data_IF_846904731479
#
_entry.id   IF_846904731479
#
_cell.length_a   1.000
_cell.length_b   1.000
_cell.length_c   1.000
_cell.angle_alpha   90.00
_cell.angle_beta   90.00
_cell.angle_gamma   90.00
#
_symmetry.space_group_name_H-M   'P 1'
#
loop_
_entity.id
_entity.type
_entity.pdbx_description
1 polymer ?
#
# COMPACT_ATOMS: atom_id res chain seq x y z
N UNK A 1 49.81 -11.43 1.14
CA UNK A 1 48.80 -10.10 0.56
C UNK A 1 48.39 -10.42 -0.18
N UNK A 2 47.68 -11.18 -1.55
CA UNK A 2 46.76 -10.86 -2.12
C UNK A 2 45.35 -11.28 -1.94
N UNK A 3 45.38 -12.22 -0.69
CA UNK A 3 44.17 -12.57 0.49
C UNK A 3 43.01 -11.32 0.85
N UNK A 4 43.63 -10.05 1.22
CA UNK A 4 43.76 -9.28 1.57
C UNK A 4 42.51 -8.25 1.34
N UNK A 5 42.99 -8.14 -0.21
CA UNK A 5 42.96 -7.52 -1.30
C UNK A 5 41.29 -7.77 -2.02
N UNK A 6 41.08 -8.89 -1.89
CA UNK A 6 39.51 -9.97 -2.14
C UNK A 6 38.70 -9.88 -1.35
N UNK A 7 39.11 -9.72 0.45
CA UNK A 7 37.90 -9.60 1.21
C UNK A 7 37.19 -7.98 1.12
N UNK A 8 38.11 -6.57 0.30
CA UNK A 8 37.77 -5.84 0.11
C UNK A 8 36.85 -5.47 -0.68
N UNK A 9 37.12 -5.98 -1.68
CA UNK A 9 36.16 -6.31 -3.00
C UNK A 9 35.25 -6.64 -3.30
N UNK A 10 34.51 -7.61 -2.20
CA UNK A 10 33.46 -8.65 -2.08
C UNK A 10 32.91 -7.37 -0.87
N UNK A 11 33.56 -6.83 0.18
CA UNK A 11 32.38 -5.84 1.03
C UNK A 11 32.36 -4.88 -0.24
N UNK A 12 32.98 -4.12 -1.25
CA UNK A 12 32.56 -3.00 -1.76
C UNK A 12 31.04 -3.29 -2.63
N UNK A 13 30.74 -4.65 -3.36
CA UNK A 13 29.50 -5.15 -3.91
C UNK A 13 28.64 -4.99 -3.31
N UNK A 14 28.43 -5.52 -1.76
CA UNK A 14 26.89 -5.39 -1.15
C UNK A 14 26.70 -3.90 -0.90
N UNK A 15 27.42 -2.89 -1.21
CA UNK A 15 26.81 -1.31 -0.59
C UNK A 15 25.82 -0.59 -1.79
N UNK A 16 26.51 -1.44 -2.69
CA UNK A 16 25.48 -0.58 -4.15
C UNK A 16 24.39 -0.97 -4.55
N UNK A 17 23.94 -1.98 -3.99
CA UNK A 17 22.32 -2.61 -4.00
C UNK A 17 21.46 -2.00 -3.52
N UNK A 18 21.66 -0.71 -2.81
CA UNK A 18 20.23 0.11 -2.18
C UNK A 18 19.53 0.62 -3.11
N UNK A 19 18.43 -0.13 -2.71
CA UNK A 19 16.96 0.55 -3.81
C UNK A 19 16.80 1.63 -3.49
N UNK A 20 16.93 2.09 -4.67
CA UNK A 20 17.13 3.90 -4.43
C UNK A 20 15.40 3.61 -5.16
N UNK A 21 14.31 3.62 -4.21
CA UNK A 21 13.45 4.36 -4.46
C UNK A 21 12.93 5.49 -4.07
N UNK A 22 13.49 6.25 -5.13
CA UNK A 22 12.84 7.75 -5.21
C UNK A 22 11.40 8.17 -5.31
N UNK A 23 10.74 7.55 -4.14
CA UNK A 23 9.49 8.02 -3.74
C UNK A 23 9.54 9.41 -4.21
N UNK A 24 9.17 9.90 -5.11
CA UNK A 24 8.47 11.12 -5.06
C UNK A 24 7.30 11.30 -4.63
N UNK A 25 7.27 12.20 -3.50
CA UNK A 25 6.35 12.08 -2.45
C UNK A 25 4.59 12.77 -3.32
N UNK A 26 3.97 11.34 -3.77
CA UNK A 26 2.86 11.38 -4.40
C UNK A 26 1.94 12.07 -3.59
N UNK A 27 1.97 11.98 -2.22
CA UNK A 27 0.93 12.20 -0.86
C UNK A 27 0.43 13.81 -1.00
N UNK A 28 1.62 14.43 -1.36
CA UNK A 28 1.48 15.49 -1.69
C UNK A 28 0.50 16.23 -2.69
N UNK A 29 0.50 15.50 -3.76
CA UNK A 29 -0.24 15.25 -4.85
C UNK A 29 -1.94 14.64 -4.76
N UNK A 30 -1.67 13.36 -3.76
CA UNK A 30 -2.69 12.84 -3.34
C UNK A 30 -4.00 13.53 -3.04
N UNK A 31 -3.37 13.99 -1.65
CA UNK A 31 -4.42 14.83 -0.67
C UNK A 31 -4.61 16.38 -1.00
N UNK A 32 -4.59 16.57 -2.35
CA UNK A 32 -4.92 17.78 -2.92
C UNK A 32 -5.87 17.16 -4.01
N UNK A 33 -5.74 16.21 -4.57
CA UNK A 33 -6.53 15.76 -5.79
C UNK A 33 -8.01 15.19 -4.28
N UNK A 34 -7.32 14.26 -3.30
CA UNK A 34 -8.79 13.90 -2.25
C UNK A 34 -9.49 15.55 -2.04
N UNK A 35 -9.16 16.43 -1.65
CA UNK A 35 -10.07 17.68 -1.31
C UNK A 35 -10.23 18.28 -2.47
N UNK A 36 -9.91 18.08 -3.50
CA UNK A 36 -10.93 18.86 -5.03
C UNK A 36 -12.01 17.96 -5.47
N UNK A 37 -11.84 16.61 -4.49
CA UNK A 37 -12.65 15.79 -5.40
C UNK A 37 -14.12 16.03 -4.91
N UNK A 38 -14.27 16.16 -3.24
CA UNK A 38 -15.53 16.79 -2.46
C UNK A 38 -15.67 18.24 -2.48
N UNK A 39 -14.71 19.30 -2.78
CA UNK A 39 -14.87 20.44 -3.33
C UNK A 39 -15.84 20.56 -4.65
N UNK A 40 -15.48 20.07 -5.39
CA UNK A 40 -16.13 19.56 -6.88
C UNK A 40 -17.30 18.85 -7.27
N UNK A 41 -17.86 18.23 -5.87
CA UNK A 41 -18.66 17.07 -6.05
C UNK A 41 -18.68 16.54 -7.30
N UNK A 42 -17.36 15.74 -7.82
CA UNK A 42 -17.31 15.01 -8.61
C UNK A 42 -17.81 13.68 -8.22
N UNK A 43 -18.31 13.41 -9.86
CA UNK A 43 -18.54 11.62 -9.96
C UNK A 43 -18.11 10.97 -9.55
N UNK A 44 -18.60 9.33 -9.18
CA UNK A 44 -17.53 8.52 -9.59
C UNK A 44 -16.83 8.05 -10.56
N UNK A 45 -16.99 8.38 -12.09
CA UNK A 45 -16.17 8.06 -12.90
C UNK A 45 -14.81 9.13 -13.47
N UNK A 46 -15.41 10.72 -12.98
CA UNK A 46 -14.30 11.55 -12.38
C UNK A 46 -13.31 11.23 -11.73
N UNK A 47 -14.18 10.99 -10.52
CA UNK A 47 -13.76 10.09 -9.61
C UNK A 47 -12.26 9.50 -9.83
N UNK A 48 -12.55 8.04 -10.51
CA UNK A 48 -11.80 7.25 -11.43
C UNK A 48 -10.87 7.64 -12.10
N UNK A 49 -11.11 8.69 -12.93
CA UNK A 49 -9.96 8.97 -14.07
C UNK A 49 -9.13 10.13 -13.27
N UNK A 50 -9.15 10.67 -11.83
CA UNK A 50 -7.98 11.48 -11.18
C UNK A 50 -7.05 10.47 -10.01
N UNK A 51 -8.14 9.31 -9.63
CA UNK A 51 -7.35 8.35 -8.44
C UNK A 51 -7.50 7.31 -9.06
N UNK A 52 -7.97 6.77 -10.04
CA UNK A 52 -7.93 5.03 -10.62
C UNK A 52 -8.85 4.87 -9.35
N UNK A 53 -9.33 3.56 -9.78
CA UNK A 53 -9.83 2.39 -9.11
C UNK A 53 -9.85 2.65 -7.37
N UNK A 54 -10.96 2.26 -7.43
CA UNK A 54 -10.97 2.31 -5.21
C UNK A 54 -9.88 0.76 -4.97
N UNK A 55 -9.67 0.67 -3.80
CA UNK A 55 -8.82 -0.59 -2.85
C UNK A 55 -10.10 -1.65 -2.30
N UNK A 56 -10.98 -0.78 -1.97
CA UNK A 56 -12.41 -1.26 -1.38
C UNK A 56 -13.70 -0.35 -1.57
N UNK A 57 -14.39 -1.12 -1.47
CA UNK A 57 -16.12 -0.03 -1.54
C UNK A 57 -16.72 -0.51 -0.57
N UNK A 58 -17.39 0.64 0.68
CA UNK A 58 -18.09 -0.09 1.05
C UNK A 58 -19.82 0.45 0.78
N UNK A 59 -20.56 -0.04 1.08
CA UNK A 59 -21.96 0.76 0.48
C UNK A 59 -23.30 0.27 1.81
N UNK A 60 -23.17 1.82 2.71
CA UNK A 60 -23.62 1.74 4.13
C UNK A 60 -24.87 2.13 3.31
N UNK A 61 -25.51 2.41 2.17
CA UNK A 61 -27.32 2.06 1.98
C UNK A 61 -27.20 1.79 0.53
N UNK A 62 -28.40 1.34 0.31
CA UNK A 62 -28.63 1.04 -1.30
C UNK A 62 -28.55 2.23 -2.43
N UNK A 63 -27.97 3.47 -2.46
CA UNK A 63 -27.62 4.19 -2.88
C UNK A 63 -26.57 4.63 -2.79
N UNK A 64 -25.90 4.74 -1.93
CA UNK A 64 -24.00 5.33 -0.58
C UNK A 64 -23.57 4.58 -1.24
N UNK A 65 -22.23 5.01 -1.32
CA UNK A 65 -20.90 3.86 -1.62
C UNK A 65 -19.80 5.11 -0.93
N UNK A 66 -18.77 4.48 -0.14
CA UNK A 66 -17.90 4.93 0.04
C UNK A 66 -16.31 4.05 -0.61
N UNK A 67 -16.14 4.65 -1.02
CA UNK A 67 -14.56 3.84 -1.92
C UNK A 67 -13.69 4.15 -1.13
N UNK A 68 -12.73 3.77 -0.72
CA UNK A 68 -11.81 3.75 0.10
C UNK A 68 -10.32 3.18 -1.15
N UNK A 69 -9.36 4.48 -0.77
CA UNK A 69 -7.96 4.42 -1.36
C UNK A 69 -7.19 4.08 -0.44
N UNK A 70 -6.16 2.95 -0.18
CA UNK A 70 -4.99 2.86 0.61
C UNK A 70 -3.63 2.65 -0.37
N UNK A 71 -2.93 3.59 0.80
CA UNK A 71 -1.53 3.44 0.77
C UNK A 71 -0.84 3.36 1.76
N UNK A 72 0.11 2.34 1.44
CA UNK A 72 1.30 1.88 2.70
C UNK A 72 2.24 2.16 2.02
N UNK A 73 3.04 2.75 3.34
CA UNK A 73 4.67 2.93 3.08
C UNK A 73 5.39 2.16 4.22
N UNK A 74 6.21 1.33 3.63
CA UNK A 74 7.02 0.42 4.91
C UNK A 74 8.71 1.16 5.02
N UNK A 75 8.73 1.08 6.18
CA UNK A 75 10.37 1.38 6.47
C UNK A 75 10.53 0.46 7.60
N UNK A 76 11.66 -0.58 6.50
CA UNK A 76 12.33 -1.65 7.69
C UNK A 76 13.46 -0.96 8.09
N UNK A 77 13.56 -1.63 9.92
CA UNK A 77 14.01 -1.23 10.90
C UNK A 77 15.63 -1.22 10.65
N UNK A 78 16.74 -0.45 10.80
CA UNK A 78 17.84 -1.08 10.35
C UNK A 78 18.78 -2.34 10.71
N UNK A 79 18.21 -2.55 12.34
CA UNK A 79 18.62 -3.74 13.21
C UNK A 79 17.75 -5.31 11.82
N UNK A 80 17.41 -4.99 11.02
CA UNK A 80 16.71 -6.15 10.16
C UNK A 80 17.69 -6.51 9.01
N UNK A 81 18.66 -5.67 9.06
CA UNK A 81 19.80 -5.82 8.16
C UNK A 81 21.03 -6.35 8.76
N UNK A 82 20.68 -6.22 10.08
CA UNK A 82 22.15 -7.34 11.11
C UNK A 82 21.86 -8.71 11.27
N UNK A 83 22.95 -9.74 10.13
CA UNK A 83 22.57 -10.91 10.58
C UNK A 83 22.67 -11.34 12.00
N UNK A 84 21.88 -12.68 12.06
CA UNK A 84 21.08 -12.99 13.56
C UNK A 84 20.56 -12.22 14.49
N UNK A 85 20.95 -10.65 14.36
CA UNK A 85 19.91 -9.73 15.62
C UNK A 85 18.96 -9.46 14.83
N UNK A 86 18.75 -9.42 13.25
CA UNK A 86 17.47 -8.87 12.18
C UNK A 86 16.57 -10.19 12.18
N UNK A 87 17.16 -11.12 12.95
CA UNK A 87 16.10 -12.61 13.26
C UNK A 87 14.91 -12.33 14.51
N UNK A 88 15.91 -11.63 15.74
CA UNK A 88 15.14 -11.57 16.81
C UNK A 88 14.62 -10.18 16.73
N UNK A 89 15.10 -8.94 16.57
CA UNK A 89 15.05 -7.53 16.50
C UNK A 89 14.49 -6.81 15.64
N UNK A 90 14.39 -7.25 14.04
CA UNK A 90 14.13 -6.83 12.87
C UNK A 90 12.44 -7.06 13.08
N UNK A 91 12.92 -5.99 11.80
CA UNK A 91 10.78 -5.49 11.51
C UNK A 91 10.73 -4.60 10.93
N UNK A 92 9.84 -3.68 10.56
CA UNK A 92 9.45 -2.56 9.73
C UNK A 92 8.42 -1.61 10.66
N UNK A 93 8.16 -0.41 10.30
CA UNK A 93 7.19 0.41 10.39
C UNK A 93 6.51 0.73 9.28
N UNK A 94 5.45 0.74 9.59
CA UNK A 94 4.06 0.99 8.54
C UNK A 94 3.24 2.04 8.75
N UNK A 95 3.05 3.04 7.95
CA UNK A 95 1.75 4.14 7.73
C UNK A 95 1.40 3.77 6.72
N UNK A 96 0.34 3.15 6.92
CA UNK A 96 -1.19 3.35 6.23
C UNK A 96 -1.69 4.30 5.95
N UNK A 97 -1.85 4.73 4.69
CA UNK A 97 -2.75 5.85 4.55
C UNK A 97 -4.11 5.53 4.31
N UNK A 98 -5.43 5.74 4.67
CA UNK A 98 -6.87 5.74 3.96
C UNK A 98 -7.09 6.60 3.68
N UNK A 99 -7.85 7.07 2.23
CA UNK A 99 -8.39 8.32 1.56
C UNK A 99 -9.93 7.16 1.47
N UNK A 100 -10.84 8.11 2.14
CA UNK A 100 -12.36 8.05 1.99
C UNK A 100 -13.28 8.70 1.35
N UNK A 101 -13.64 8.72 0.16
CA UNK A 101 -14.70 9.36 -0.93
C UNK A 101 -15.71 8.35 -0.41
N UNK A 102 -17.06 9.77 -0.02
CA UNK A 102 -18.30 9.64 0.23
C UNK A 102 -18.91 10.00 -0.63
N UNK A 103 -20.13 9.57 -1.74
CA UNK A 103 -20.74 9.46 -2.28
C UNK A 103 -22.43 9.56 -1.96
N UNK A 104 -22.59 9.73 -2.86
CA UNK A 104 -24.08 10.62 -2.06
C UNK A 104 -25.24 9.76 -3.27
N UNK A 105 -26.67 9.46 -2.99
CA UNK A 105 -27.28 8.86 -4.07
C UNK A 105 -27.41 9.32 -5.40
N UNK A 106 -26.93 10.78 -5.96
CA UNK A 106 -26.40 10.91 -7.08
C UNK A 106 -25.06 10.85 -7.63
N UNK A 107 -24.73 9.85 -6.98
CA UNK A 107 -23.25 9.35 -7.00
C UNK A 107 -22.30 10.53 -6.85
N UNK A 108 -22.42 11.36 -6.57
CA UNK A 108 -21.34 13.16 -6.18
C UNK A 108 -21.05 12.75 -5.27
N UNK A 109 -19.27 13.18 -4.90
CA UNK A 109 -18.66 13.29 -4.07
C UNK A 109 -19.16 14.05 -3.22
N UNK A 110 -19.52 13.90 -1.81
CA UNK A 110 -19.81 14.89 -0.71
C UNK A 110 -18.95 15.05 -0.25
N UNK A 111 -18.09 14.43 0.77
CA UNK A 111 -17.41 14.37 1.12
C UNK A 111 -15.63 13.48 1.32
N UNK A 112 -15.07 13.86 1.43
CA UNK A 112 -13.71 12.87 1.38
C UNK A 112 -12.50 13.40 3.00
N UNK A 113 -12.19 12.29 3.44
CA UNK A 113 -11.71 11.69 4.32
C UNK A 113 -9.92 11.25 4.39
N UNK A 114 -8.91 12.14 4.93
CA UNK A 114 -7.49 11.19 4.66
C UNK A 114 -7.50 10.79 6.18
N UNK A 115 -7.25 9.72 6.98
CA UNK A 115 -6.98 8.76 7.84
C UNK A 115 -5.32 8.26 7.62
N UNK A 116 -4.59 8.30 8.81
CA UNK A 116 -3.22 7.63 8.83
C UNK A 116 -3.04 7.51 9.64
N UNK A 117 -2.54 5.63 9.77
CA UNK A 117 -2.34 4.36 10.75
C UNK A 117 -1.15 4.50 10.70
N UNK A 118 -0.55 4.23 11.88
CA UNK A 118 0.89 4.15 11.94
C UNK A 118 0.88 2.64 13.12
N UNK A 119 1.84 1.80 12.55
CA UNK A 119 1.77 -0.01 12.71
C UNK A 119 3.12 -0.15 12.88
N UNK A 120 3.29 -0.79 13.59
CA UNK A 120 5.16 -1.73 14.28
C UNK A 120 4.57 -2.59 13.87
N UNK A 121 5.32 -3.87 13.02
CA UNK A 121 5.41 -4.97 12.97
C UNK A 121 6.76 -5.82 13.40
N UNK A 122 6.96 -6.77 14.08
CA UNK A 122 8.34 -7.67 13.85
C UNK A 122 8.27 -8.35 12.76
N UNK A 123 9.49 -8.92 11.99
CA UNK A 123 9.81 -9.82 11.08
C UNK A 123 8.50 -11.09 11.41
N UNK A 124 8.70 -11.83 12.28
CA UNK A 124 8.31 -13.08 12.81
C UNK A 124 7.12 -12.82 12.59
N UNK A 125 6.22 -11.68 12.78
CA UNK A 125 4.25 -11.13 12.76
C UNK A 125 3.77 -11.29 11.34
N UNK A 126 4.60 -11.30 10.03
CA UNK A 126 4.14 -10.62 8.98
C UNK A 126 3.36 -12.01 8.19
N UNK A 127 2.92 -13.12 8.66
CA UNK A 127 1.74 -14.03 8.39
C UNK A 127 0.44 -13.88 9.00
N UNK A 128 0.44 -13.04 9.90
CA UNK A 128 -0.98 -12.05 10.57
C UNK A 128 -1.08 -11.25 9.89
N UNK A 129 -0.11 -10.34 9.15
CA UNK A 129 -0.44 -9.25 9.18
C UNK A 129 -1.04 -9.56 7.28
N UNK A 130 -0.02 -10.33 6.55
CA UNK A 130 -0.78 -10.67 5.22
C UNK A 130 -2.23 -11.14 5.14
N UNK A 131 -2.66 -11.97 6.50
CA UNK A 131 -3.97 -12.68 6.24
C UNK A 131 -4.65 -11.39 7.20
N UNK A 132 -4.50 -10.75 7.33
CA UNK A 132 -5.63 -9.19 7.83
C UNK A 132 -5.50 -8.41 6.39
N UNK A 133 -4.16 -8.54 5.82
CA UNK A 133 -4.62 -6.81 4.88
C UNK A 133 -5.50 -8.06 3.71
N UNK A 134 -5.26 -9.23 3.69
CA UNK A 134 -6.44 -9.96 2.44
C UNK A 134 -7.82 -9.67 2.73
N UNK A 135 -7.94 -10.17 4.54
CA UNK A 135 -9.25 -9.69 4.91
C UNK A 135 -9.94 -8.44 4.96
N UNK A 136 -9.48 -7.47 4.61
CA UNK A 136 -9.14 -6.18 4.71
C UNK A 136 -10.02 -5.88 3.44
N UNK A 137 -9.47 -5.98 2.46
CA UNK A 137 -9.80 -5.62 0.98
C UNK A 137 -11.26 -6.26 0.71
N UNK A 138 -12.16 -5.56 0.65
CA UNK A 138 -13.20 -6.49 0.09
C UNK A 138 -13.78 -6.35 -1.76
N UNK A 139 -12.33 -7.17 -1.92
CA UNK A 139 -12.50 -6.73 -3.34
C UNK A 139 -13.44 -7.42 -4.38
N UNK A 140 -14.41 -7.64 -4.16
CA UNK A 140 -16.03 -8.11 -4.75
C UNK A 140 -17.10 -7.28 -4.55
N UNK A 141 -16.27 -6.23 -3.53
CA UNK A 141 -17.65 -4.82 -3.90
C UNK A 141 -16.71 -3.48 -4.31
N UNK A 142 -15.59 -3.82 -4.56
CA UNK A 142 -15.08 -2.94 -5.75
C UNK A 142 -15.17 -3.18 -7.52
N UNK A 143 -15.30 -4.98 -7.29
CA UNK A 143 -15.44 -5.13 -8.56
C UNK A 143 -17.60 -5.08 -8.89
N UNK A 144 -18.07 -5.38 -8.48
CA UNK A 144 -19.13 -4.81 -8.35
C UNK A 144 -19.58 -3.61 -8.44
N UNK A 145 -19.25 -2.46 -7.98
CA UNK A 145 -18.98 -1.10 -8.28
C UNK A 145 -18.63 -0.70 -9.87
N UNK A 146 -17.46 -1.36 -9.59
CA UNK A 146 -16.75 -0.90 -11.35
C UNK A 146 -17.19 -1.53 -12.40
N UNK A 147 -17.90 -2.77 -12.34
CA UNK A 147 -18.90 -3.18 -13.42
C UNK A 147 -20.23 -2.44 -13.73
N UNK A 148 -20.92 -1.74 -11.90
CA UNK A 148 -21.88 -1.05 -12.12
C UNK A 148 -21.96 0.06 -12.65
N UNK A 149 -20.79 0.88 -12.93
CA UNK A 149 -20.34 2.13 -13.71
C UNK A 149 -20.01 1.95 -14.61
N UNK A 150 -19.29 0.92 -15.10
CA UNK A 150 -19.16 0.50 -16.77
C UNK A 150 -17.75 0.85 -16.70
N UNK A 151 -16.89 0.41 -15.87
CA UNK A 151 -15.53 0.27 -16.10
C UNK A 151 -14.91 -0.84 -15.58
N UNK A 152 -13.41 -0.89 -15.96
CA UNK A 152 -13.01 -2.49 -15.45
C UNK A 152 -12.78 -2.46 -14.57
N UNK A 153 -12.66 -3.41 -13.89
CA UNK A 153 -11.68 -3.87 -12.67
C UNK A 153 -10.49 -4.81 -13.14
N UNK A 154 -9.90 -4.26 -12.28
CA UNK A 154 -8.28 -4.28 -12.54
C UNK A 154 -7.43 -5.23 -11.08
N UNK A 155 -7.48 -6.47 -11.12
CA UNK A 155 -7.24 -6.83 -9.71
C UNK A 155 -5.88 -7.03 -9.40
N UNK A 156 -4.72 -6.77 -10.31
CA UNK A 156 -3.44 -6.48 -10.18
C UNK A 156 -3.15 -5.39 -9.27
N UNK A 157 -4.04 -4.43 -9.19
CA UNK A 157 -3.11 -3.17 -8.23
C UNK A 157 -4.04 -3.29 -6.98
N UNK A 158 -4.85 -4.71 -6.82
CA UNK A 158 -5.15 -4.64 -5.36
C UNK A 158 -4.71 -5.69 -4.12
N UNK A 159 -3.57 -6.54 -5.35
CA UNK A 159 -3.00 -7.28 -4.81
C UNK A 159 -0.66 -6.30 -4.34
N UNK A 160 -1.11 -5.32 -4.99
CA UNK A 160 0.27 -4.69 -5.17
C UNK A 160 0.15 -4.03 -3.09
N UNK A 161 -0.64 -3.61 -2.63
CA UNK A 161 -0.91 -3.55 -1.37
C UNK A 161 -0.60 -4.64 -0.45
N UNK A 162 -0.81 -5.67 -0.94
CA UNK A 162 -0.37 -6.45 0.12
C UNK A 162 0.68 -7.78 -0.27
N UNK A 163 1.80 -6.92 -1.35
CA UNK A 163 2.77 -7.14 -2.07
C UNK A 163 3.76 -6.43 -1.49
N UNK A 164 3.42 -5.23 -1.30
CA UNK A 164 4.48 -4.47 -0.97
C UNK A 164 4.94 -4.45 1.17
N UNK A 165 3.90 -5.57 1.41
CA UNK A 165 4.71 -6.39 2.93
C UNK A 165 5.49 -7.51 2.59
N UNK A 166 5.90 -8.22 1.03
CA UNK A 166 6.23 -9.51 1.53
C UNK A 166 8.24 -8.88 1.38
N UNK A 167 8.30 -7.55 0.40
CA UNK A 167 9.59 -7.59 0.10
C UNK A 167 10.22 -6.65 1.68
N UNK A 168 9.69 -6.72 2.96
CA UNK A 168 10.49 -6.71 3.99
C UNK A 168 10.90 -8.19 4.86
N UNK A 169 10.66 -9.19 3.60
CA UNK A 169 10.73 -10.88 4.49
C UNK A 169 12.07 -11.02 3.41
N UNK A 170 13.40 -11.21 3.88
CA UNK A 170 13.94 -12.54 2.94
C UNK A 170 13.45 -13.53 2.47
N UNK A 171 13.71 -13.50 1.41
CA UNK A 171 12.63 -14.97 0.84
C UNK A 171 13.63 -16.25 1.21
N UNK A 172 12.75 -16.64 2.31
CA UNK A 172 13.49 -18.00 2.21
C UNK A 172 12.38 -18.76 1.47
N UNK A 173 12.69 -18.78 0.47
CA UNK A 173 12.15 -20.01 -0.29
C UNK A 173 13.76 -20.97 -0.20
N UNK A 174 13.49 -21.55 1.15
CA UNK A 174 14.38 -22.73 1.06
C UNK A 174 13.63 -23.64 0.00
N UNK A 175 14.02 -24.18 -1.30
CA UNK A 175 14.03 -25.03 -2.03
C UNK A 175 14.81 -26.39 -1.64
N UNK A 176 14.30 -27.29 -0.45
CA UNK A 176 14.77 -28.46 -0.19
C UNK A 176 14.86 -29.65 -1.70
#
# INVERSE_FOLDING_TARGET
MKAKLLSVMILSVFVTTGCGISTSDTRASDSLKISNIAAQHMTKKETYIEMGQPHNVINPGEKTSTWEYLYMHSNPNAATFIPFVGLAAGGANFKVYKASVYFDEEEKAKDAKIQIYKTSSSMWSTDKFKQACAAALELKNAETEMNAIGLAFDNTRNNEICDCFVLATPDTEVKE
#
